data_IF_927128021728
#
_entry.id   IF_927128021728
#
_cell.length_a   1.000
_cell.length_b   1.000
_cell.length_c   1.000
_cell.angle_alpha   90.00
_cell.angle_beta   90.00
_cell.angle_gamma   90.00
#
_symmetry.space_group_name_H-M   'P 1'
#
loop_
_entity.id
_entity.type
_entity.pdbx_description
1 polymer ?
#
# COMPACT_ATOMS: atom_id res chain seq x y z
N UNK A 1 -29.35 12.38 25.68
CA UNK A 1 -28.20 11.40 25.15
C UNK A 1 -27.09 12.39 24.82
N UNK A 2 -26.04 12.52 25.89
CA UNK A 2 -24.76 12.68 25.70
C UNK A 2 -23.84 12.08 24.15
N UNK A 3 -24.08 13.22 23.29
CA UNK A 3 -22.66 12.61 22.14
C UNK A 3 -21.59 13.00 23.01
N UNK A 4 -21.19 11.62 23.45
CA UNK A 4 -19.28 11.66 23.75
C UNK A 4 -18.61 12.12 22.23
N UNK A 5 -18.02 13.19 22.22
CA UNK A 5 -17.71 13.62 21.23
C UNK A 5 -16.42 13.21 21.11
N UNK A 6 -15.97 12.40 20.32
CA UNK A 6 -14.66 10.97 20.44
C UNK A 6 -13.64 12.23 19.39
N UNK A 7 -12.95 12.84 20.52
CA UNK A 7 -11.66 13.30 20.26
C UNK A 7 -10.74 12.56 19.21
N UNK A 8 -10.70 12.31 18.09
CA UNK A 8 -9.64 11.31 17.83
C UNK A 8 -8.25 11.74 17.91
N UNK A 9 -7.32 10.98 18.84
CA UNK A 9 -5.89 10.85 19.13
C UNK A 9 -5.01 10.97 17.47
N UNK A 10 -4.60 11.61 17.15
CA UNK A 10 -2.99 11.03 16.38
C UNK A 10 -2.14 12.29 16.60
N UNK A 11 -0.94 11.10 16.07
CA UNK A 11 0.50 11.49 15.83
C UNK A 11 0.79 11.87 14.14
N UNK A 12 1.72 12.94 14.22
CA UNK A 12 2.22 12.89 12.82
C UNK A 12 3.59 13.29 12.82
N UNK A 13 4.46 12.27 12.38
CA UNK A 13 5.92 12.30 12.67
C UNK A 13 6.47 12.57 11.13
N UNK A 14 8.03 13.32 10.83
CA UNK A 14 8.78 12.88 9.73
C UNK A 14 9.83 12.17 10.00
N UNK A 15 9.78 11.04 8.96
CA UNK A 15 11.16 10.62 9.17
C UNK A 15 12.46 11.42 8.77
N UNK A 16 13.42 10.62 8.80
CA UNK A 16 15.05 11.23 8.36
C UNK A 16 15.05 11.61 6.77
N UNK A 17 14.24 10.60 5.76
CA UNK A 17 14.01 10.83 4.48
C UNK A 17 12.86 11.23 3.97
N UNK A 18 12.40 12.03 4.53
CA UNK A 18 11.04 12.84 4.35
C UNK A 18 9.87 12.30 4.33
N UNK A 19 9.80 11.08 4.67
CA UNK A 19 8.64 10.50 4.85
C UNK A 19 7.86 10.78 6.16
N UNK A 20 6.34 11.13 5.55
CA UNK A 20 5.72 11.69 6.89
C UNK A 20 4.79 10.28 7.11
N UNK A 21 4.84 9.84 8.67
CA UNK A 21 3.53 9.08 8.96
C UNK A 21 2.80 9.57 9.79
N UNK A 22 1.92 9.43 9.78
CA UNK A 22 0.35 9.60 10.82
C UNK A 22 -0.05 8.67 11.39
N UNK A 23 -0.23 8.38 12.74
CA UNK A 23 -0.78 7.45 13.84
C UNK A 23 -1.84 8.13 14.08
N UNK A 24 -3.29 6.81 13.83
CA UNK A 24 -4.63 7.60 14.54
C UNK A 24 -4.75 6.40 15.63
N UNK A 25 -4.84 6.75 16.83
CA UNK A 25 -5.27 5.64 17.93
C UNK A 25 -6.73 6.04 18.00
N UNK A 26 -6.91 4.52 17.96
CA UNK A 26 -8.80 4.06 17.58
C UNK A 26 -8.89 2.90 19.44
N UNK A 27 -8.49 3.28 20.39
CA UNK A 27 -8.73 2.23 21.05
C UNK A 27 -9.98 1.24 21.43
N UNK A 28 -11.11 1.80 21.17
CA UNK A 28 -11.88 0.91 20.57
C UNK A 28 -12.46 -0.33 19.48
N UNK A 29 -11.30 -0.21 18.76
CA UNK A 29 -10.95 -0.48 17.08
C UNK A 29 -10.17 -1.91 17.98
N UNK A 30 -10.49 -3.32 17.30
CA UNK A 30 -9.01 -4.59 17.88
C UNK A 30 -8.61 -5.06 16.38
N UNK A 31 -8.80 -4.36 15.52
CA UNK A 31 -8.27 -4.07 13.70
C UNK A 31 -7.09 -2.93 14.01
N UNK A 32 -6.07 -3.12 13.09
CA UNK A 32 -5.11 -2.19 12.45
C UNK A 32 -5.22 -2.17 10.98
N UNK A 33 -5.30 -1.23 10.50
CA UNK A 33 -4.66 -0.33 9.13
C UNK A 33 -3.61 0.11 8.77
N UNK A 34 -2.56 -0.23 8.18
CA UNK A 34 -1.70 0.36 7.08
C UNK A 34 -2.07 0.88 5.91
N UNK A 35 -1.75 2.40 5.60
CA UNK A 35 -1.92 2.65 4.36
C UNK A 35 -0.99 3.61 3.84
N UNK A 36 -0.35 3.47 2.61
CA UNK A 36 0.36 4.36 1.91
C UNK A 36 -0.24 5.27 0.72
N UNK A 37 0.03 5.97 1.16
CA UNK A 37 -0.51 7.47 -0.26
C UNK A 37 0.78 8.15 -0.81
N UNK A 38 0.72 7.70 -2.11
CA UNK A 38 1.53 8.02 -2.80
C UNK A 38 1.02 9.12 -3.92
N UNK A 39 1.38 9.71 -4.07
CA UNK A 39 1.20 11.21 -5.24
C UNK A 39 1.02 10.84 -6.75
N UNK A 40 0.66 10.19 -6.81
CA UNK A 40 -0.05 9.67 -8.59
C UNK A 40 -0.81 9.42 -8.43
N UNK A 41 -1.74 9.53 -9.47
CA UNK A 41 -2.82 9.53 -10.00
C UNK A 41 -3.12 10.35 -11.33
N UNK A 42 -4.77 10.34 -11.50
CA UNK A 42 -5.50 10.93 -12.65
C UNK A 42 -4.74 12.13 -13.30
N UNK A 43 -4.76 13.41 -12.28
CA UNK A 43 -4.69 14.51 -12.45
C UNK A 43 -3.55 14.74 -12.65
N UNK A 44 -2.42 14.22 -12.51
CA UNK A 44 -0.90 13.91 -12.67
C UNK A 44 -0.23 13.87 -14.31
N UNK A 45 -1.64 13.20 -15.10
CA UNK A 45 -1.46 12.21 -16.18
C UNK A 45 -1.94 13.68 -17.57
N UNK A 46 -1.29 12.98 -18.25
CA UNK A 46 -1.45 13.87 -19.67
C UNK A 46 -2.23 12.94 -20.88
N UNK A 47 -2.48 13.27 -21.87
CA UNK A 47 -2.84 12.44 -23.12
C UNK A 47 -1.82 11.27 -23.82
N UNK A 48 -0.76 11.56 -23.34
CA UNK A 48 0.59 10.70 -23.78
C UNK A 48 0.67 9.50 -22.74
N UNK A 49 0.07 9.92 -21.42
CA UNK A 49 0.12 8.57 -20.28
C UNK A 49 -0.26 8.65 -19.83
N UNK A 50 -2.06 9.13 -20.18
CA UNK A 50 -3.24 8.29 -19.38
C UNK A 50 -3.79 7.12 -19.09
N UNK A 51 -3.96 6.68 -17.91
CA UNK A 51 -4.01 5.10 -16.94
C UNK A 51 -2.86 4.83 -16.32
N UNK A 52 -1.89 5.80 -16.15
CA UNK A 52 -0.04 5.13 -16.27
C UNK A 52 -0.44 4.77 -14.76
N UNK A 53 -1.48 5.83 -14.17
CA UNK A 53 -1.18 6.04 -12.65
C UNK A 53 -1.49 3.76 -12.03
N UNK A 54 -3.22 3.86 -12.59
CA UNK A 54 -3.55 2.48 -12.74
C UNK A 54 -3.05 1.38 -13.35
N UNK A 55 -2.44 1.74 -14.21
CA UNK A 55 -1.25 0.73 -14.72
C UNK A 55 -0.54 0.26 -13.82
N UNK A 56 0.48 0.98 -13.47
CA UNK A 56 1.54 1.15 -12.43
C UNK A 56 0.79 0.50 -11.40
N UNK A 57 -0.51 0.84 -10.59
CA UNK A 57 -1.42 -0.25 -9.43
C UNK A 57 -1.19 -1.89 -9.93
N UNK A 58 -1.79 -2.22 -10.81
CA UNK A 58 -1.92 -3.46 -11.15
C UNK A 58 -0.68 -4.44 -11.54
N UNK A 59 0.64 -3.35 -11.98
CA UNK A 59 2.32 -4.05 -12.28
C UNK A 59 2.84 -4.38 -10.78
N UNK A 60 2.24 -3.40 -9.95
CA UNK A 60 2.70 -3.88 -8.16
C UNK A 60 2.52 -4.89 -8.27
N UNK A 61 1.27 -5.26 -8.28
CA UNK A 61 0.58 -6.92 -7.89
C UNK A 61 1.27 -7.95 -8.61
N UNK A 62 2.10 -7.76 -9.30
CA UNK A 62 2.50 -9.16 -10.15
C UNK A 62 3.67 -9.77 -9.38
N UNK A 63 4.35 -9.20 -8.44
CA UNK A 63 4.83 -10.13 -7.46
C UNK A 63 5.97 -9.00 -7.49
N UNK A 64 7.52 -9.84 -7.08
CA UNK A 64 8.50 -9.34 -7.22
C UNK A 64 9.72 -10.55 -6.82
N UNK A 65 10.79 -10.17 -6.26
CA UNK A 65 11.97 -11.13 -6.34
C UNK A 65 11.79 -12.64 -5.61
N UNK A 66 11.23 -12.27 -4.94
CA UNK A 66 10.50 -12.94 -3.76
C UNK A 66 9.46 -13.66 -3.80
N UNK A 67 8.40 -13.16 -4.33
CA UNK A 67 7.10 -14.22 -4.28
C UNK A 67 6.71 -13.67 -6.35
N UNK A 68 6.94 -14.76 -6.78
CA UNK A 68 6.94 -14.50 -8.12
C UNK A 68 5.80 -14.29 -8.59
N UNK A 69 4.72 -14.42 -8.09
CA UNK A 69 3.17 -13.84 -8.43
C UNK A 69 2.38 -13.44 -7.93
N UNK A 70 1.19 -12.76 -8.19
CA UNK A 70 0.36 -11.97 -7.37
C UNK A 70 -0.50 -12.85 -6.33
N UNK A 71 -0.74 -14.59 -6.53
CA UNK A 71 -1.34 -15.01 -5.74
C UNK A 71 -0.25 -15.39 -4.54
N UNK A 72 1.11 -15.90 -4.64
CA UNK A 72 2.20 -15.94 -3.91
C UNK A 72 2.22 -14.75 -2.70
N UNK A 73 2.28 -13.53 -3.20
CA UNK A 73 2.59 -12.00 -2.59
C UNK A 73 1.08 -12.19 -1.64
N UNK A 74 0.00 -12.19 -2.29
CA UNK A 74 -1.02 -11.62 -1.52
C UNK A 74 -1.80 -13.30 -0.37
N UNK A 75 -1.52 -14.74 -0.75
CA UNK A 75 -1.35 -15.19 0.91
C UNK A 75 -0.27 -14.94 1.75
N UNK A 76 0.73 -14.39 1.51
CA UNK A 76 1.81 -13.64 2.74
C UNK A 76 1.16 -12.62 3.14
N UNK A 77 0.05 -11.89 2.70
CA UNK A 77 -0.29 -10.39 2.93
C UNK A 77 -1.99 -11.21 3.93
N UNK A 78 -2.30 -12.64 3.44
CA UNK A 78 -3.33 -13.18 3.97
C UNK A 78 -3.03 -13.79 5.13
N UNK A 79 -2.03 -14.31 5.20
CA UNK A 79 -1.19 -15.28 6.65
C UNK A 79 -0.90 -13.96 7.48
N UNK A 80 -0.84 -12.80 7.26
CA UNK A 80 -0.48 -12.06 8.51
C UNK A 80 -1.77 -10.89 9.12
N UNK A 81 -2.72 -11.45 8.36
CA UNK A 81 -3.88 -10.61 8.38
C UNK A 81 -5.18 -10.91 7.32
N UNK A 82 -4.59 -9.32 6.52
CA UNK A 82 -5.96 -9.25 5.49
C UNK A 82 -5.33 -9.22 4.30
N UNK A 83 -5.72 -9.44 2.71
CA UNK A 83 -5.48 -9.18 2.04
C UNK A 83 -4.59 -7.27 1.50
N UNK A 84 -3.79 -7.44 0.80
CA UNK A 84 -3.22 -6.26 -0.12
C UNK A 84 -4.35 -5.68 -0.53
N UNK A 85 -4.36 -4.11 -0.53
CA UNK A 85 -5.29 -3.41 -1.40
C UNK A 85 -4.54 -2.47 -2.38
N UNK A 86 -5.11 -1.92 -3.01
CA UNK A 86 -4.44 -0.54 -3.91
C UNK A 86 -6.26 0.22 -4.39
N UNK A 87 -6.20 1.47 -4.26
CA UNK A 87 -6.73 2.10 -5.47
C UNK A 87 -6.52 3.49 -5.86
N UNK A 88 -6.48 3.94 -7.38
CA UNK A 88 -6.07 4.58 -7.56
C UNK A 88 -7.22 5.97 -8.08
N UNK A 89 -6.73 7.02 -7.33
CA UNK A 89 -7.32 8.22 -7.05
C UNK A 89 -6.90 9.46 -8.18
N UNK A 90 -7.80 10.56 -8.03
CA UNK A 90 -7.90 11.88 -8.81
C UNK A 90 -6.25 12.28 -8.55
N UNK A 91 -5.89 11.85 -7.28
CA UNK A 91 -4.88 12.89 -6.57
C UNK A 91 -3.64 11.66 -6.30
N UNK A 92 -4.09 10.80 -5.37
CA UNK A 92 -2.95 9.92 -5.24
C UNK A 92 -3.78 8.53 -5.65
N UNK A 93 -2.45 7.76 -5.24
CA UNK A 93 -2.80 5.93 -5.27
C UNK A 93 -2.20 5.41 -4.00
N UNK A 94 -3.65 5.27 -3.53
CA UNK A 94 -3.42 4.42 -2.04
C UNK A 94 -3.41 3.10 -2.14
N UNK A 95 -2.51 2.39 -1.26
CA UNK A 95 -1.91 0.55 -1.00
C UNK A 95 -2.35 0.73 0.64
N UNK A 96 -2.99 -0.56 1.01
CA UNK A 96 -3.41 -0.77 2.42
C UNK A 96 -3.26 -2.46 2.44
N UNK A 97 -3.08 -2.28 3.76
CA UNK A 97 -3.26 -3.88 4.46
C UNK A 97 -3.81 -3.84 5.97
N UNK A 98 -4.51 -4.74 6.32
CA UNK A 98 -4.52 -4.72 7.68
C UNK A 98 -4.01 -5.97 8.44
N UNK A 99 -2.81 -5.56 9.10
CA UNK A 99 -2.37 -6.26 9.48
C UNK A 99 -2.85 -7.60 11.17
N UNK A 100 -2.73 -8.48 11.52
CA UNK A 100 -3.00 -8.83 12.66
C UNK A 100 -1.99 -7.84 13.57
N UNK A 101 -2.02 -7.33 14.97
CA UNK A 101 -1.39 -7.00 15.93
C UNK A 101 0.19 -7.19 16.19
N UNK A 102 -0.18 -8.74 16.23
CA UNK A 102 0.66 -9.22 16.86
C UNK A 102 1.72 -9.56 15.11
N UNK A 103 1.43 -8.96 14.06
CA UNK A 103 1.99 -9.68 12.86
C UNK A 103 2.36 -8.06 12.41
N UNK A 104 2.30 -7.17 13.08
CA UNK A 104 2.37 -5.36 12.29
C UNK A 104 4.22 -5.92 12.09
N UNK A 105 5.36 -5.99 12.23
CA UNK A 105 6.39 -6.04 12.05
C UNK A 105 6.87 -6.67 10.67
N UNK A 106 6.44 -7.93 10.69
CA UNK A 106 6.36 -8.70 9.90
C UNK A 106 5.33 -8.21 8.06
N UNK A 107 4.72 -7.49 8.68
CA UNK A 107 3.14 -6.77 7.57
C UNK A 107 4.19 -5.48 7.12
N UNK A 108 5.00 -5.00 7.91
CA UNK A 108 5.71 -3.20 7.64
C UNK A 108 6.94 -4.15 6.67
N UNK A 109 7.69 -5.34 7.40
CA UNK A 109 9.01 -5.52 6.47
C UNK A 109 8.28 -6.24 5.11
N UNK A 110 6.99 -6.52 4.87
CA UNK A 110 6.67 -7.38 3.45
C UNK A 110 6.08 -6.51 2.73
N UNK A 111 5.41 -5.17 3.73
CA UNK A 111 5.09 -3.91 2.57
C UNK A 111 5.97 -3.14 1.96
N UNK A 112 6.89 -3.24 3.17
CA UNK A 112 8.33 -2.46 2.02
C UNK A 112 9.04 -3.25 1.03
N UNK A 113 9.17 -4.61 1.00
CA UNK A 113 9.37 -5.13 -0.10
C UNK A 113 8.71 -5.06 -1.10
N UNK A 114 7.38 -5.39 -0.89
CA UNK A 114 6.11 -4.73 -2.45
C UNK A 114 6.54 -3.33 -2.70
N UNK A 115 6.80 -2.39 -1.72
CA UNK A 115 7.12 -0.86 -2.59
C UNK A 115 8.48 -0.50 -3.51
N UNK A 116 9.28 -1.48 -2.48
CA UNK A 116 10.82 -1.31 -2.96
C UNK A 116 11.32 -1.96 -3.61
N UNK A 117 10.80 -3.39 -4.08
CA UNK A 117 11.46 -4.33 -4.76
C UNK A 117 10.58 -4.81 -5.72
N UNK A 118 9.43 -3.82 -6.31
CA UNK A 118 8.76 -4.76 -7.56
C UNK A 118 9.65 -5.19 -8.39
N UNK A 119 8.92 -6.71 -8.97
CA UNK A 119 9.49 -7.27 -10.01
C UNK A 119 8.63 -6.71 -11.35
N UNK A 120 8.71 -5.83 -12.14
CA UNK A 120 8.23 -5.42 -14.05
C UNK A 120 9.32 -6.77 -14.52
N UNK A 121 8.10 -7.70 -15.18
CA UNK A 121 8.82 -8.44 -16.22
C UNK A 121 8.86 -7.87 -17.20
N UNK A 122 10.70 -7.85 -17.29
CA UNK A 122 10.47 -7.08 -18.69
C UNK A 122 10.64 -7.47 -19.72
N UNK A 123 10.40 -7.24 -20.96
CA UNK A 123 10.08 -8.01 -22.34
C UNK A 123 11.28 -8.82 -22.41
N UNK A 124 10.44 -9.79 -22.24
CA UNK A 124 11.06 -11.05 -22.83
C UNK A 124 11.15 -11.00 -24.21
N UNK A 125 12.36 -10.77 -25.13
CA UNK A 125 12.85 -11.04 -25.91
C UNK A 125 11.53 -11.34 -26.99
N UNK A 126 11.07 -10.19 -27.82
CA UNK A 126 10.59 -10.29 -29.32
C UNK A 126 11.82 -10.82 -29.97
N UNK A 127 11.96 -12.18 -29.99
CA UNK A 127 12.60 -12.51 -31.24
C UNK A 127 11.70 -12.47 -32.19
N UNK A 128 12.23 -11.88 -33.27
CA UNK A 128 11.44 -12.07 -34.88
C UNK A 128 11.58 -13.36 -35.36
#
# INVERSE_FOLDING_TARGET
>A
MEVKEFALKYFNDTLPNGLTVVTVEMPHIHTMEVSMFVRAGLRYENLQNNGISHFLEHMMFRGNGKYPNSIALNMEFENIGRDLRASTLGEYTQYGFSPHLSELNKGLELFSEFFFLPHFPGNRNRTR
#
